data_IF_611504428544
#
_entry.id   IF_611504428544
#
_cell.length_a   1.000
_cell.length_b   1.000
_cell.length_c   1.000
_cell.angle_alpha   90.00
_cell.angle_beta   90.00
_cell.angle_gamma   90.00
#
_symmetry.space_group_name_H-M   'P 1'
#
loop_
_entity.id
_entity.type
_entity.pdbx_description
1 polymer ?
#
# COMPACT_ATOMS: atom_id res chain seq x y z
N UNK A 1 -25.72 -55.23 12.66
CA UNK A 1 -26.76 -54.96 13.64
C UNK A 1 -25.61 -53.60 14.59
N UNK A 2 -26.81 -52.84 15.35
CA UNK A 2 -26.34 -51.53 16.18
C UNK A 2 -25.80 -50.55 14.71
N UNK A 3 -26.61 -49.03 14.59
CA UNK A 3 -27.57 -48.76 15.55
C UNK A 3 -27.85 -47.08 15.03
N UNK A 4 -29.04 -47.32 13.86
CA UNK A 4 -29.66 -45.62 13.33
C UNK A 4 -30.73 -45.24 15.01
N UNK A 5 -30.30 -43.95 15.19
CA UNK A 5 -31.23 -42.95 15.97
C UNK A 5 -31.81 -42.13 15.30
N UNK A 6 -33.12 -41.70 15.38
CA UNK A 6 -33.57 -41.06 14.46
C UNK A 6 -33.94 -40.16 15.38
N UNK A 7 -34.01 -38.98 15.04
CA UNK A 7 -34.76 -37.54 15.26
C UNK A 7 -36.00 -37.86 15.69
N UNK A 8 -37.06 -37.05 16.65
CA UNK A 8 -37.96 -37.38 16.90
C UNK A 8 -39.34 -36.26 16.15
N UNK A 9 -40.54 -36.42 15.91
CA UNK A 9 -41.34 -36.22 14.67
C UNK A 9 -42.55 -34.93 15.53
N UNK A 10 -42.90 -34.26 14.63
CA UNK A 10 -43.75 -33.17 14.76
C UNK A 10 -45.30 -33.43 15.07
N UNK A 11 -45.85 -32.69 16.34
CA UNK A 11 -47.21 -32.74 16.32
C UNK A 11 -47.86 -31.42 16.59
N UNK A 12 -49.48 -31.17 15.85
CA UNK A 12 -50.08 -29.97 16.16
C UNK A 12 -51.18 -30.24 16.97
N UNK A 13 -51.91 -29.58 18.16
CA UNK A 13 -52.82 -28.78 17.80
C UNK A 13 -54.26 -30.48 18.57
N UNK A 14 -54.69 -29.87 19.41
CA UNK A 14 -56.63 -28.99 19.92
C UNK A 14 -56.90 -29.25 21.46
N UNK A 15 -57.42 -28.51 21.48
CA UNK A 15 -59.01 -27.87 22.64
C UNK A 15 -58.78 -28.77 23.88
N UNK A 16 -59.08 -28.05 25.26
CA UNK A 16 -59.66 -28.36 26.56
C UNK A 16 -60.34 -27.16 27.29
N UNK A 17 -60.96 -26.53 27.49
CA UNK A 17 -61.44 -26.40 29.02
C UNK A 17 -61.46 -25.15 30.10
N UNK A 18 -61.81 -24.02 30.46
CA UNK A 18 -61.65 -23.06 31.70
C UNK A 18 -62.75 -23.91 32.88
N UNK A 19 -62.80 -22.96 33.63
CA UNK A 19 -62.23 -21.74 34.64
C UNK A 19 -61.99 -21.56 36.02
N UNK A 20 -61.25 -20.39 36.30
CA UNK A 20 -61.39 -20.02 37.75
C UNK A 20 -60.81 -20.34 38.90
N UNK A 21 -59.81 -19.82 39.72
CA UNK A 21 -60.11 -18.49 40.73
C UNK A 21 -58.49 -17.93 40.92
N UNK A 22 -58.35 -16.54 40.80
CA UNK A 22 -58.10 -15.36 41.46
C UNK A 22 -56.88 -15.97 42.57
N UNK A 23 -55.42 -15.51 42.20
CA UNK A 23 -54.51 -14.24 43.64
C UNK A 23 -53.26 -14.39 43.07
N UNK A 24 -53.64 -11.98 42.87
CA UNK A 24 -52.10 -11.92 43.14
C UNK A 24 -51.02 -11.37 41.92
N UNK A 25 -51.03 -10.73 41.12
CA UNK A 25 -50.61 -9.72 40.02
C UNK A 25 -49.24 -9.31 40.90
N UNK A 26 -47.97 -10.34 40.81
CA UNK A 26 -46.62 -9.90 40.48
C UNK A 26 -46.08 -9.44 39.11
N UNK A 27 -45.75 -8.59 39.11
CA UNK A 27 -45.64 -7.68 37.58
C UNK A 27 -44.10 -8.29 37.35
N UNK A 28 -43.82 -9.04 37.09
CA UNK A 28 -42.27 -9.49 36.54
C UNK A 28 -41.90 -8.65 35.35
N UNK A 29 -40.93 -8.16 35.71
CA UNK A 29 -40.16 -6.87 34.74
C UNK A 29 -39.76 -7.44 33.38
N UNK A 30 -40.57 -6.72 32.57
CA UNK A 30 -40.14 -6.21 31.27
C UNK A 30 -38.34 -6.91 31.28
N UNK A 31 -37.67 -8.06 29.75
CA UNK A 31 -36.84 -7.75 29.72
C UNK A 31 -36.26 -6.47 29.18
N UNK A 32 -35.37 -5.61 29.41
CA UNK A 32 -34.89 -4.45 28.50
C UNK A 32 -34.65 -4.31 27.17
N UNK A 33 -34.99 -4.09 26.54
CA UNK A 33 -34.84 -3.48 25.29
C UNK A 33 -33.08 -3.12 25.59
N UNK A 34 -32.39 -4.11 24.87
CA UNK A 34 -30.61 -4.07 24.93
C UNK A 34 -30.70 -2.48 24.00
N UNK A 35 -30.30 -1.67 24.74
CA UNK A 35 -29.49 -0.35 24.17
C UNK A 35 -28.94 -1.09 23.10
N UNK A 36 -29.31 -0.41 21.32
CA UNK A 36 -28.81 -0.50 20.20
C UNK A 36 -27.48 0.36 20.41
N UNK A 37 -25.99 -0.22 20.86
CA UNK A 37 -24.73 -0.37 20.85
C UNK A 37 -24.76 0.59 19.72
N UNK A 38 -24.50 1.59 19.35
CA UNK A 38 -24.17 2.16 17.89
C UNK A 38 -22.78 1.31 17.22
N UNK A 39 -22.87 0.74 16.46
CA UNK A 39 -22.25 -0.17 15.86
C UNK A 39 -21.19 0.46 15.34
N UNK A 40 -19.35 0.82 15.50
CA UNK A 40 -18.64 1.21 14.59
C UNK A 40 -18.70 0.65 13.80
N UNK A 41 -18.08 1.32 12.38
CA UNK A 41 -18.01 0.52 11.76
C UNK A 41 -17.81 -1.13 11.23
N UNK A 42 -18.94 -1.89 10.60
CA UNK A 42 -19.12 -3.04 10.92
C UNK A 42 -17.38 -3.84 10.20
N UNK A 43 -16.73 -4.42 11.36
CA UNK A 43 -15.74 -5.21 11.23
C UNK A 43 -15.69 -5.86 9.84
N UNK A 44 -14.88 -5.49 8.41
CA UNK A 44 -14.96 -5.68 7.28
C UNK A 44 -14.34 -7.27 7.09
N UNK A 45 -13.02 -7.16 8.18
CA UNK A 45 -12.30 -8.33 8.23
C UNK A 45 -13.19 -9.78 8.83
N UNK A 46 -12.66 -10.78 8.28
CA UNK A 46 -12.79 -12.21 9.09
C UNK A 46 -11.71 -12.58 10.15
N UNK A 47 -12.18 -12.67 11.04
CA UNK A 47 -10.90 -13.73 11.99
C UNK A 47 -10.88 -14.97 11.67
N UNK A 48 -9.62 -15.50 12.05
CA UNK A 48 -8.86 -16.84 11.37
C UNK A 48 -9.78 -17.51 11.14
N UNK A 49 -10.80 -17.86 12.26
CA UNK A 49 -11.48 -19.40 12.44
C UNK A 49 -12.75 -19.11 11.76
N UNK A 50 -13.39 -17.93 11.47
CA UNK A 50 -14.37 -17.41 10.46
C UNK A 50 -13.57 -17.78 8.97
N UNK A 51 -12.60 -17.28 8.40
CA UNK A 51 -11.96 -17.17 7.21
C UNK A 51 -11.88 -19.05 6.71
N UNK A 52 -11.55 -20.05 8.03
CA UNK A 52 -11.40 -21.38 7.66
C UNK A 52 -12.89 -21.76 7.59
N UNK A 53 -13.76 -21.28 8.44
CA UNK A 53 -15.26 -22.05 8.19
C UNK A 53 -16.09 -21.46 6.87
N UNK A 54 -15.28 -20.53 6.33
CA UNK A 54 -15.80 -20.20 5.22
C UNK A 54 -15.49 -20.51 4.24
N UNK A 55 -14.28 -20.83 4.25
CA UNK A 55 -13.29 -21.99 3.03
C UNK A 55 -13.93 -23.34 3.04
N UNK A 56 -14.01 -23.74 4.75
CA UNK A 56 -14.67 -25.37 4.38
C UNK A 56 -15.86 -25.26 3.94
N UNK A 57 -17.06 -24.67 4.25
CA UNK A 57 -17.90 -24.26 3.61
C UNK A 57 -18.24 -23.96 1.91
N UNK A 58 -17.24 -22.84 1.61
CA UNK A 58 -17.68 -22.65 0.26
C UNK A 58 -16.70 -24.48 -0.20
N UNK A 59 -15.88 -25.01 0.00
CA UNK A 59 -15.01 -25.84 -0.09
C UNK A 59 -16.01 -26.88 -1.00
N UNK A 60 -16.43 -27.06 -0.11
CA UNK A 60 -17.86 -28.32 0.13
C UNK A 60 -19.01 -28.21 -0.50
N UNK A 61 -19.40 -27.37 -0.73
CA UNK A 61 -20.27 -26.69 -1.58
C UNK A 61 -20.28 -26.53 -2.94
N UNK A 62 -19.24 -26.11 -3.09
CA UNK A 62 -18.32 -26.13 -4.97
C UNK A 62 -17.90 -27.76 -5.27
N UNK A 63 -17.61 -28.56 -4.37
CA UNK A 63 -17.51 -29.49 -4.46
C UNK A 63 -19.28 -30.90 -4.74
N UNK A 64 -19.90 -30.03 -3.84
CA UNK A 64 -21.14 -30.99 -3.86
C UNK A 64 -22.30 -29.79 -4.47
N UNK A 65 -22.69 -29.39 -5.44
CA UNK A 65 -23.49 -28.44 -5.84
C UNK A 65 -24.46 -29.14 -5.57
N UNK A 66 -25.01 -30.39 -5.88
CA UNK A 66 -26.12 -30.99 -5.75
C UNK A 66 -27.17 -31.28 -4.20
N UNK A 67 -25.71 -31.29 -3.02
CA UNK A 67 -25.79 -31.49 -1.83
C UNK A 67 -27.64 -30.45 -1.36
N UNK A 68 -28.05 -31.46 -0.81
CA UNK A 68 -29.56 -31.40 -0.13
C UNK A 68 -30.46 -31.31 -1.39
N UNK A 69 -30.35 -32.06 -2.55
CA UNK A 69 -31.33 -31.95 -3.93
C UNK A 69 -31.83 -33.62 -3.24
N UNK A 70 -33.15 -33.83 -3.39
CA UNK A 70 -33.91 -35.05 -3.18
C UNK A 70 -33.24 -36.21 -4.31
N UNK A 71 -32.82 -35.24 -5.58
CA UNK A 71 -32.63 -36.40 -6.78
C UNK A 71 -31.17 -37.04 -6.36
N UNK A 72 -30.12 -36.05 -5.81
CA UNK A 72 -28.77 -36.04 -5.56
C UNK A 72 -28.76 -37.91 -5.31
N UNK A 73 -28.03 -38.83 -6.52
CA UNK A 73 -27.87 -40.18 -5.74
C UNK A 73 -26.17 -40.19 -5.77
N UNK A 74 -25.34 -38.98 -6.23
CA UNK A 74 -23.50 -39.10 -6.01
C UNK A 74 -23.21 -39.33 -4.76
N UNK A 75 -22.02 -39.94 -4.69
CA UNK A 75 -21.41 -39.88 -3.18
C UNK A 75 -20.95 -38.68 -3.33
N UNK A 76 -21.04 -38.27 -1.67
CA UNK A 76 -20.48 -36.90 -1.38
C UNK A 76 -19.13 -37.15 -1.11
N UNK A 77 -18.33 -35.90 -2.19
CA UNK A 77 -16.94 -35.49 -1.62
C UNK A 77 -16.89 -35.13 -0.11
N UNK A 78 -15.98 -35.85 0.45
CA UNK A 78 -15.92 -35.56 1.67
C UNK A 78 -14.86 -34.52 2.04
N UNK A 79 -15.43 -33.37 3.37
CA UNK A 79 -15.40 -32.30 3.61
C UNK A 79 -13.50 -31.81 3.77
N UNK A 80 -12.73 -32.83 4.07
CA UNK A 80 -11.55 -32.52 3.81
C UNK A 80 -10.63 -32.70 2.63
N UNK A 81 -11.27 -33.77 1.54
CA UNK A 81 -11.02 -33.79 0.31
C UNK A 81 -11.52 -32.44 -0.56
N UNK A 82 -12.59 -32.00 -0.17
CA UNK A 82 -13.37 -30.75 -0.91
C UNK A 82 -12.43 -29.69 -0.23
N UNK A 83 -12.01 -29.68 0.66
CA UNK A 83 -10.85 -28.15 1.19
C UNK A 83 -9.52 -28.29 0.33
N UNK A 84 -9.17 -29.49 0.12
CA UNK A 84 -8.10 -29.81 -0.42
C UNK A 84 -8.22 -29.34 -1.67
N UNK A 85 -9.16 -30.04 -2.66
CA UNK A 85 -9.40 -29.23 -4.14
C UNK A 85 -9.86 -27.78 -4.14
N UNK A 86 -10.15 -27.14 -3.42
CA UNK A 86 -10.19 -26.36 -3.45
C UNK A 86 -9.10 -25.29 -3.31
N UNK A 87 -8.11 -25.52 -2.11
CA UNK A 87 -6.95 -25.34 -1.94
C UNK A 87 -5.77 -25.59 -3.54
N UNK A 88 -5.81 -26.65 -3.68
CA UNK A 88 -4.91 -26.89 -4.81
C UNK A 88 -5.61 -26.01 -6.20
N UNK A 89 -6.52 -26.13 -6.26
CA UNK A 89 -7.17 -25.99 -7.45
C UNK A 89 -7.02 -24.15 -7.73
N UNK A 90 -7.72 -23.71 -6.92
CA UNK A 90 -8.20 -22.26 -6.82
C UNK A 90 -7.80 -21.29 -5.86
N UNK A 91 -7.37 -21.64 -4.95
CA UNK A 91 -6.83 -20.37 -3.38
C UNK A 91 -5.28 -20.87 -3.74
N UNK A 92 -4.23 -21.74 -3.91
CA UNK A 92 -3.05 -21.63 -3.74
C UNK A 92 -2.46 -21.31 -5.29
N UNK A 93 -2.85 -21.50 -6.14
CA UNK A 93 -2.71 -20.98 -7.60
C UNK A 93 -2.25 -19.63 -7.62
N UNK A 94 -3.75 -18.92 -7.21
CA UNK A 94 -3.93 -17.21 -7.23
C UNK A 94 -3.31 -16.83 -6.19
N UNK A 95 -3.05 -17.10 -4.74
CA UNK A 95 -2.42 -16.81 -3.82
C UNK A 95 -1.44 -15.63 -3.76
N UNK A 96 -1.10 -15.15 -3.14
CA UNK A 96 0.21 -13.90 -3.60
C UNK A 96 1.25 -14.85 -2.90
N UNK A 97 2.32 -15.21 -3.23
CA UNK A 97 3.65 -15.86 -2.62
C UNK A 97 3.96 -14.58 -2.22
N UNK A 98 4.50 -14.49 -1.16
CA UNK A 98 5.68 -13.67 -0.44
C UNK A 98 7.07 -13.77 -1.27
N UNK A 99 6.98 -12.17 -1.46
CA UNK A 99 7.85 -12.11 -2.93
C UNK A 99 9.04 -10.96 -2.10
N UNK A 100 9.29 -11.42 -0.54
CA UNK A 100 9.92 -10.54 0.23
C UNK A 100 11.27 -10.21 0.02
N UNK A 101 11.90 -11.59 -0.47
CA UNK A 101 13.46 -12.20 -1.05
C UNK A 101 13.78 -11.41 -2.05
N UNK A 102 12.61 -11.79 -3.36
CA UNK A 102 13.14 -10.90 -4.74
C UNK A 102 13.36 -9.63 -4.41
N UNK A 103 12.23 -8.86 -3.81
CA UNK A 103 12.63 -7.59 -3.40
C UNK A 103 14.14 -7.20 -2.65
N UNK A 104 14.44 -7.68 -2.00
CA UNK A 104 15.59 -7.53 -1.10
C UNK A 104 17.04 -7.38 -2.22
N UNK A 105 16.95 -8.56 -2.74
CA UNK A 105 17.53 -8.89 -4.06
C UNK A 105 17.77 -7.97 -4.75
N UNK A 106 16.17 -7.49 -5.77
CA UNK A 106 16.25 -6.15 -6.80
C UNK A 106 16.58 -5.13 -5.92
N UNK A 107 16.56 -4.60 -4.86
CA UNK A 107 17.18 -3.36 -4.08
C UNK A 107 18.36 -3.81 -3.82
N UNK A 108 18.91 -4.09 -3.68
CA UNK A 108 20.71 -4.54 -3.55
C UNK A 108 21.00 -4.74 -4.87
N UNK A 109 20.53 -5.14 -6.09
CA UNK A 109 21.25 -4.41 -7.23
C UNK A 109 21.01 -3.48 -7.91
N UNK A 110 20.07 -2.79 -7.64
CA UNK A 110 19.52 -1.43 -7.28
C UNK A 110 20.36 -0.33 -7.04
N UNK A 111 21.76 -0.02 -7.81
CA UNK A 111 22.97 0.93 -7.78
C UNK A 111 22.19 2.33 -7.39
N UNK A 112 21.42 3.06 -8.81
CA UNK A 112 20.68 4.29 -8.65
C UNK A 112 19.67 4.44 -6.95
N UNK A 113 19.04 3.25 -6.54
CA UNK A 113 18.30 3.49 -5.06
C UNK A 113 19.06 3.37 -4.17
N UNK A 114 19.96 2.36 -4.27
CA UNK A 114 21.27 2.42 -3.39
C UNK A 114 22.39 3.82 -3.37
N UNK A 115 21.93 4.26 -4.07
CA UNK A 115 22.69 5.92 -4.23
C UNK A 115 22.05 6.80 -3.19
N UNK A 116 20.76 6.61 -3.82
CA UNK A 116 19.78 7.56 -2.98
C UNK A 116 19.92 7.66 -1.17
N UNK A 117 19.88 5.83 -1.08
CA UNK A 117 19.93 5.68 0.40
C UNK A 117 21.22 6.06 0.98
N UNK A 118 22.14 6.11 0.48
CA UNK A 118 23.60 6.69 0.60
C UNK A 118 23.98 8.29 0.90
N UNK A 119 23.13 8.88 -0.30
CA UNK A 119 23.26 10.15 0.13
C UNK A 119 21.65 10.99 1.59
N UNK A 120 20.69 10.04 1.46
CA UNK A 120 20.10 10.29 2.64
C UNK A 120 20.30 9.48 4.11
N UNK A 121 21.37 8.79 4.01
CA UNK A 121 21.65 7.84 5.45
C UNK A 121 21.33 8.97 6.08
N UNK A 122 22.10 9.93 6.59
CA UNK A 122 22.59 10.49 7.69
C UNK A 122 21.74 11.86 7.87
N UNK A 123 20.52 11.92 7.12
CA UNK A 123 19.48 12.47 7.49
C UNK A 123 18.40 11.71 8.30
N UNK A 124 18.10 10.68 7.70
CA UNK A 124 17.38 9.14 7.68
C UNK A 124 18.05 9.02 9.29
N UNK A 125 18.98 8.76 9.92
CA UNK A 125 19.54 8.61 11.24
C UNK A 125 19.07 9.71 11.86
N UNK A 126 19.66 10.88 11.65
CA UNK A 126 19.35 12.42 12.51
C UNK A 126 17.74 12.34 12.59
N UNK A 127 16.67 11.83 11.80
CA UNK A 127 15.26 11.58 12.23
C UNK A 127 15.17 10.52 12.81
N UNK A 128 15.57 9.43 12.68
CA UNK A 128 15.28 8.33 13.27
C UNK A 128 16.21 8.47 15.27
N UNK A 129 16.97 8.72 15.37
CA UNK A 129 17.23 9.13 16.68
C UNK A 129 16.52 10.01 18.03
N UNK A 130 15.95 11.14 17.45
CA UNK A 130 14.87 11.21 18.49
C UNK A 130 13.78 10.33 18.99
N UNK A 131 13.30 9.66 17.69
CA UNK A 131 12.38 9.13 17.47
C UNK A 131 12.41 7.81 18.65
N UNK A 132 14.00 7.06 18.78
CA UNK A 132 14.38 5.96 19.30
C UNK A 132 14.37 6.49 20.59
N UNK A 133 15.04 7.87 21.14
CA UNK A 133 15.34 7.95 22.07
C UNK A 133 14.08 8.24 23.26
N UNK A 134 12.84 8.45 22.80
CA UNK A 134 11.70 8.65 22.99
C UNK A 134 10.98 6.90 23.69
N UNK A 135 11.43 6.20 22.49
CA UNK A 135 11.18 4.75 23.15
C UNK A 135 11.57 4.18 23.98
N UNK A 136 13.09 4.92 24.35
CA UNK A 136 14.66 4.24 25.80
C UNK A 136 13.76 4.12 26.88
N UNK A 137 13.72 2.80 27.57
CA UNK A 137 13.80 2.71 29.17
C UNK A 137 14.72 2.31 29.83
N UNK A 138 14.56 1.96 31.03
CA UNK A 138 15.54 1.33 31.88
C UNK A 138 15.47 0.21 31.32
N UNK A 139 14.89 -0.71 31.45
CA UNK A 139 14.30 -2.61 30.92
C UNK A 139 14.72 -2.22 29.03
N UNK A 140 14.78 -1.09 28.82
CA UNK A 140 15.08 -1.33 26.86
C UNK A 140 16.45 0.14 26.37
N UNK A 141 17.98 -0.31 27.28
CA UNK A 141 18.47 1.01 27.04
C UNK A 141 18.93 1.31 25.12
N UNK A 142 19.10 0.19 24.28
CA UNK A 142 19.11 0.28 22.84
C UNK A 142 17.94 0.15 22.12
N UNK A 143 16.67 1.21 22.10
CA UNK A 143 15.48 1.20 21.25
C UNK A 143 15.52 0.70 19.99
N UNK A 144 14.88 -0.34 19.19
CA UNK A 144 14.82 -0.10 17.96
C UNK A 144 13.51 0.16 17.42
N UNK A 145 13.01 0.42 15.98
CA UNK A 145 11.80 1.15 15.76
C UNK A 145 11.12 -0.05 15.87
N UNK A 146 10.21 -0.17 16.31
CA UNK A 146 8.52 -1.33 17.10
C UNK A 146 7.78 -1.13 15.77
N UNK A 147 6.93 -2.28 15.43
CA UNK A 147 5.67 -2.24 14.45
C UNK A 147 4.81 -0.81 15.36
N UNK A 148 4.33 -0.81 16.72
CA UNK A 148 3.61 -0.03 16.85
C UNK A 148 3.71 1.50 16.38
N UNK A 149 4.91 1.72 16.69
CA UNK A 149 5.39 3.47 16.61
C UNK A 149 5.60 3.68 15.26
N UNK A 150 6.21 2.37 14.21
CA UNK A 150 6.47 2.56 12.96
C UNK A 150 4.63 2.92 12.21
N UNK A 151 3.49 2.34 12.60
CA UNK A 151 2.63 2.43 12.26
C UNK A 151 1.82 3.96 13.01
N UNK A 152 2.16 4.23 14.26
CA UNK A 152 1.91 5.69 14.81
C UNK A 152 2.72 6.97 13.68
N UNK A 153 3.78 6.98 13.58
CA UNK A 153 4.37 7.79 12.64
C UNK A 153 3.86 7.86 11.31
N UNK A 154 3.45 6.63 10.59
CA UNK A 154 3.33 7.02 9.30
C UNK A 154 1.68 7.32 9.55
N UNK A 155 1.13 7.27 10.44
CA UNK A 155 -0.82 8.02 10.08
C UNK A 155 -0.44 9.56 10.63
N UNK A 156 0.78 10.07 10.89
CA UNK A 156 1.15 11.33 10.92
C UNK A 156 0.82 11.82 12.41
N UNK A 157 0.85 13.52 12.67
CA UNK A 157 0.47 14.25 13.81
C UNK A 157 -0.99 14.33 14.06
N UNK A 158 -1.61 13.54 14.29
CA UNK A 158 -3.23 13.38 14.33
C UNK A 158 -3.45 12.09 14.35
N UNK A 159 -2.81 11.16 15.02
CA UNK A 159 -3.23 9.33 15.27
C UNK A 159 -4.42 9.37 16.72
N UNK A 160 -4.99 8.37 16.69
CA UNK A 160 -6.24 8.26 17.68
C UNK A 160 -6.18 8.79 18.95
N UNK A 161 -5.19 9.09 19.28
CA UNK A 161 -4.55 9.85 20.46
C UNK A 161 -3.87 11.53 21.07
N UNK A 162 -3.83 11.98 19.57
CA UNK A 162 -3.87 13.48 19.62
C UNK A 162 -2.45 13.83 19.84
N UNK A 163 -1.62 13.23 20.48
CA UNK A 163 -0.09 13.61 20.66
C UNK A 163 0.65 13.52 19.80
N UNK A 164 0.62 14.28 18.96
CA UNK A 164 1.42 14.81 17.70
C UNK A 164 2.88 14.43 18.23
N UNK A 165 3.58 14.18 17.60
CA UNK A 165 5.58 14.84 17.76
C UNK A 165 5.82 15.94 17.15
N UNK A 166 5.86 17.15 17.95
CA UNK A 166 6.07 18.89 17.72
C UNK A 166 7.27 18.55 16.63
N UNK A 167 7.26 19.77 15.70
CA UNK A 167 7.95 20.26 14.54
C UNK A 167 9.41 20.46 15.36
N UNK A 168 10.90 19.71 15.29
CA UNK A 168 11.79 19.21 16.25
C UNK A 168 12.21 18.10 16.96
N UNK A 169 11.31 17.22 17.30
CA UNK A 169 11.10 15.34 17.94
C UNK A 169 10.88 15.03 16.70
N UNK A 170 11.73 14.11 15.52
CA UNK A 170 11.35 13.27 14.77
C UNK A 170 10.02 13.29 13.94
N UNK A 171 9.28 14.37 13.97
CA UNK A 171 8.62 15.23 13.26
C UNK A 171 8.43 14.08 11.75
N UNK A 172 6.97 13.59 11.66
CA UNK A 172 6.74 13.07 10.42
C UNK A 172 5.61 13.57 9.79
N UNK A 173 5.37 13.89 8.83
CA UNK A 173 4.03 14.00 8.09
C UNK A 173 3.14 12.75 7.99
N UNK A 174 1.94 13.10 7.67
CA UNK A 174 1.20 11.99 7.48
C UNK A 174 1.55 11.01 6.20
N UNK A 175 1.65 10.33 6.07
CA UNK A 175 2.28 8.95 4.76
C UNK A 175 1.51 8.67 4.28
N UNK A 176 0.17 8.07 4.93
CA UNK A 176 -1.04 7.33 4.28
C UNK A 176 -1.96 7.74 4.37
N UNK A 177 -2.48 7.85 3.08
CA UNK A 177 -3.56 8.49 2.58
C UNK A 177 -3.39 8.60 0.63
N UNK A 178 -4.27 9.52 -0.24
CA UNK A 178 -4.03 8.95 -1.37
C UNK A 178 -4.43 10.76 -2.21
N UNK A 179 -2.89 10.65 -2.86
CA UNK A 179 -2.50 12.26 -3.19
C UNK A 179 -2.89 11.46 -4.60
N UNK A 180 -3.40 12.98 -6.04
CA UNK A 180 -3.79 12.75 -6.86
C UNK A 180 -2.73 14.26 -7.59
N UNK A 181 -2.46 14.38 -8.72
CA UNK A 181 -1.68 14.91 -9.94
C UNK A 181 -2.52 15.16 -11.20
N UNK A 182 -2.51 15.67 -11.84
CA UNK A 182 -2.85 16.05 -13.00
C UNK A 182 -1.61 16.61 -13.63
N UNK A 183 -0.97 15.45 -14.96
CA UNK A 183 0.06 16.17 -15.56
C UNK A 183 -0.02 17.58 -16.36
N UNK A 184 1.23 18.66 -15.93
CA UNK A 184 1.26 19.77 -16.61
C UNK A 184 2.23 19.86 -17.30
N UNK A 185 1.93 20.92 -18.05
CA UNK A 185 3.19 21.34 -19.04
C UNK A 185 3.37 22.93 -18.77
N UNK A 186 5.30 23.15 -19.15
CA UNK A 186 5.52 24.32 -19.51
C UNK A 186 5.21 25.35 -20.99
N UNK A 187 4.72 24.22 -21.92
CA UNK A 187 4.48 24.58 -23.22
C UNK A 187 2.69 25.21 -23.28
N UNK A 188 2.84 26.37 -23.43
CA UNK A 188 1.40 26.57 -23.58
C UNK A 188 0.97 26.39 -24.79
N UNK A 189 -0.29 26.02 -24.19
CA UNK A 189 -1.22 25.07 -25.44
C UNK A 189 -1.04 23.56 -25.81
N UNK A 190 -0.34 23.09 -25.00
CA UNK A 190 0.19 21.28 -25.00
C UNK A 190 -1.01 21.05 -25.03
N UNK A 191 -1.30 20.15 -26.33
CA UNK A 191 -2.68 19.41 -26.39
C UNK A 191 -2.21 17.92 -25.62
N UNK A 192 -1.25 17.74 -25.14
CA UNK A 192 -1.15 16.37 -24.03
C UNK A 192 -1.55 16.33 -22.80
N UNK A 193 -1.29 17.76 -22.38
CA UNK A 193 -2.09 18.41 -20.74
C UNK A 193 -3.42 18.67 -21.14
N UNK A 194 -4.32 18.74 -22.55
CA UNK A 194 -5.66 19.37 -22.74
C UNK A 194 -6.91 18.17 -22.17
N UNK A 195 -7.55 18.76 -21.44
CA UNK A 195 -8.83 17.52 -20.73
C UNK A 195 -8.72 16.40 -21.11
N UNK A 196 -9.18 16.17 -21.65
CA UNK A 196 -8.93 15.18 -22.97
C UNK A 196 -8.12 13.93 -22.86
N UNK A 197 -6.94 14.02 -22.94
CA UNK A 197 -5.43 13.57 -23.11
C UNK A 197 -4.64 13.63 -21.32
N UNK A 198 -5.09 14.44 -20.75
CA UNK A 198 -4.26 14.50 -19.32
C UNK A 198 -3.95 12.99 -18.65
N UNK A 199 -3.08 13.00 -18.32
CA UNK A 199 -2.92 11.85 -17.24
C UNK A 199 -2.88 12.08 -15.86
N UNK A 200 -3.58 11.65 -15.34
CA UNK A 200 -3.83 11.74 -13.99
C UNK A 200 -2.85 10.87 -13.13
N UNK A 201 -1.88 11.39 -12.19
CA UNK A 201 -1.25 10.56 -11.43
C UNK A 201 -1.59 10.26 -9.92
N UNK A 202 -1.60 9.36 -9.63
CA UNK A 202 -2.48 8.99 -8.33
C UNK A 202 -0.88 7.98 -7.07
N UNK A 203 -0.39 8.49 -5.81
CA UNK A 203 0.16 8.20 -5.08
C UNK A 203 -1.19 7.64 -3.85
N UNK A 204 -0.97 6.41 -3.57
CA UNK A 204 -1.45 5.70 -2.44
C UNK A 204 -0.77 5.11 -1.53
N UNK A 205 -1.27 5.05 -0.06
CA UNK A 205 -0.52 4.13 1.28
C UNK A 205 -1.51 4.16 1.83
N UNK A 206 -1.83 2.66 2.15
CA UNK A 206 -2.61 2.97 3.62
C UNK A 206 -2.28 2.07 4.65
N UNK A 207 -2.51 2.12 5.98
CA UNK A 207 -1.99 1.33 7.13
C UNK A 207 -1.57 0.19 7.01
N UNK A 208 -2.57 -0.85 6.59
CA UNK A 208 -2.48 -2.19 6.07
C UNK A 208 -1.10 -2.30 5.27
N UNK A 209 -1.01 -1.75 4.20
CA UNK A 209 0.35 -1.74 3.35
C UNK A 209 1.18 -1.08 4.14
N UNK A 210 1.72 -0.08 4.97
CA UNK A 210 2.76 0.30 6.07
C UNK A 210 2.89 -0.93 6.96
N UNK A 211 2.20 -1.46 7.42
CA UNK A 211 1.98 -3.11 8.25
C UNK A 211 2.44 -4.20 7.66
N UNK A 212 2.30 -4.62 6.36
CA UNK A 212 2.70 -5.58 5.91
C UNK A 212 4.07 -5.13 5.90
N UNK A 213 4.63 -3.91 4.81
CA UNK A 213 5.81 -3.75 4.62
C UNK A 213 6.67 -3.76 5.61
N UNK A 214 6.44 -3.16 6.85
CA UNK A 214 7.31 -3.36 8.04
C UNK A 214 7.54 -5.10 8.24
N UNK A 215 6.65 -5.70 8.36
CA UNK A 215 6.97 -7.62 8.75
C UNK A 215 7.73 -7.57 7.60
N UNK A 216 7.37 -7.36 6.30
CA UNK A 216 8.21 -8.36 5.12
C UNK A 216 9.57 -7.82 5.34
N UNK A 217 10.10 -6.79 5.37
CA UNK A 217 11.36 -5.79 6.12
C UNK A 217 12.04 -6.74 6.87
N UNK A 218 11.25 -7.19 8.12
CA UNK A 218 12.22 -8.01 9.02
C UNK A 218 13.27 -9.12 8.66
N UNK A 219 14.17 -10.13 9.32
CA UNK A 219 14.68 -10.64 8.73
C UNK A 219 14.00 -12.59 8.88
N UNK A 220 14.03 -13.63 8.53
CA UNK A 220 13.12 -14.74 8.62
C UNK A 220 13.12 -15.19 9.98
N UNK A 221 14.49 -14.99 10.81
CA UNK A 221 15.00 -15.75 12.09
C UNK A 221 14.18 -14.99 13.09
N UNK A 222 13.79 -13.42 12.82
CA UNK A 222 12.76 -12.95 13.91
C UNK A 222 11.41 -12.93 13.78
N UNK A 223 11.18 -13.78 12.88
CA UNK A 223 9.56 -14.07 12.31
C UNK A 223 9.52 -15.52 13.13
N UNK A 224 10.31 -16.15 13.18
CA UNK A 224 10.19 -17.98 13.69
C UNK A 224 10.67 -17.76 14.99
N UNK A 225 11.51 -17.24 15.52
CA UNK A 225 12.09 -16.99 17.40
C UNK A 225 11.31 -18.01 17.76
N UNK A 226 12.06 -18.05 18.67
CA UNK A 226 11.18 -19.40 20.20
C UNK A 226 9.81 -18.32 20.73
N UNK A 227 8.67 -18.61 20.88
CA UNK A 227 7.25 -17.97 20.89
C UNK A 227 7.85 -17.29 22.27
N UNK A 228 8.23 -16.20 22.80
CA UNK A 228 8.05 -15.71 23.84
C UNK A 228 7.10 -14.97 23.63
N UNK A 229 6.79 -15.81 25.74
CA UNK A 229 5.19 -15.96 25.96
C UNK A 229 4.78 -13.94 26.58
N UNK A 230 3.90 -13.77 25.76
CA UNK A 230 3.49 -12.45 26.16
C UNK A 230 2.90 -11.42 25.25
N UNK A 231 1.65 -11.37 25.53
CA UNK A 231 0.84 -10.72 25.31
C UNK A 231 1.08 -9.05 23.99
N UNK A 232 2.31 -8.75 24.14
CA UNK A 232 3.04 -7.27 23.49
C UNK A 232 3.24 -7.50 22.55
N UNK A 233 2.56 -6.96 21.62
CA UNK A 233 3.46 -6.61 20.12
C UNK A 233 4.04 -5.68 19.98
N UNK A 234 4.60 -5.65 20.57
CA UNK A 234 6.53 -5.11 20.59
C UNK A 234 7.50 -6.00 20.33
N UNK A 235 7.08 -7.31 20.01
CA UNK A 235 8.15 -8.28 19.44
C UNK A 235 9.10 -8.17 17.76
N UNK A 236 7.88 -7.35 17.36
CA UNK A 236 8.42 -7.14 16.05
C UNK A 236 9.23 -5.61 15.80
N UNK A 237 10.63 -5.57 15.77
CA UNK A 237 11.38 -4.41 15.80
C UNK A 237 12.20 -4.73 14.19
N UNK A 238 12.50 -3.22 13.87
CA UNK A 238 13.39 -3.00 12.55
C UNK A 238 14.56 -2.62 13.53
N UNK A 239 15.44 -3.07 12.58
CA UNK A 239 17.53 -2.16 12.77
C UNK A 239 17.34 -1.32 11.72
N UNK A 240 18.05 -0.38 11.64
CA UNK A 240 18.67 0.43 10.65
C UNK A 240 18.45 -0.02 9.27
N UNK A 241 18.73 -0.87 8.82
CA UNK A 241 18.96 -1.87 7.62
C UNK A 241 17.81 -2.39 6.88
N UNK A 242 17.11 -2.89 7.84
CA UNK A 242 15.57 -2.85 7.96
C UNK A 242 14.81 -2.15 7.79
N UNK A 243 14.63 -0.82 8.11
CA UNK A 243 14.30 0.50 8.59
C UNK A 243 14.40 0.79 6.86
N UNK A 244 15.37 1.16 6.56
CA UNK A 244 15.88 1.53 4.67
C UNK A 244 14.97 0.54 4.23
N UNK A 245 14.89 -0.25 4.18
CA UNK A 245 14.31 -1.60 3.23
C UNK A 245 12.90 -1.63 3.40
N UNK A 246 12.17 -1.10 4.65
CA UNK A 246 10.91 -0.87 4.53
C UNK A 246 10.26 0.47 4.23
N UNK A 247 11.43 1.61 4.22
CA UNK A 247 11.07 3.07 3.44
C UNK A 247 11.09 2.68 2.35
N UNK A 248 11.79 1.82 1.46
CA UNK A 248 11.77 1.44 -0.25
C UNK A 248 10.50 0.77 -0.52
N UNK A 249 10.18 -0.10 0.54
CA UNK A 249 8.60 -0.71 0.34
C UNK A 249 7.63 -0.15 0.22
N UNK A 250 8.03 0.76 1.13
CA UNK A 250 6.71 1.76 1.40
C UNK A 250 6.80 3.16 -0.01
N UNK A 251 7.79 3.87 -0.25
CA UNK A 251 8.25 4.09 -1.09
C UNK A 251 7.48 3.63 -2.71
N UNK A 252 7.84 2.26 -3.35
CA UNK A 252 7.27 1.21 -4.18
C UNK A 252 5.89 1.16 -4.49
N UNK A 253 5.48 1.25 -2.75
CA UNK A 253 4.21 0.69 -3.02
C UNK A 253 3.03 1.83 -3.56
N UNK A 254 3.72 2.86 -2.60
CA UNK A 254 2.82 4.45 -2.74
C UNK A 254 2.99 5.06 -3.85
N UNK A 255 3.62 4.68 -4.94
CA UNK A 255 4.18 5.72 -6.39
C UNK A 255 4.00 4.54 -7.39
N UNK A 256 3.61 3.16 -7.14
CA UNK A 256 2.97 2.10 -7.80
C UNK A 256 2.87 2.26 -9.44
N UNK A 257 1.39 3.66 -9.48
CA UNK A 257 1.42 3.86 -10.08
C UNK A 257 2.09 4.62 -10.97
N UNK A 258 2.89 5.29 -10.77
CA UNK A 258 3.85 6.18 -11.14
C UNK A 258 5.16 5.33 -11.80
N UNK A 259 5.33 4.01 -11.22
CA UNK A 259 6.33 3.09 -11.89
C UNK A 259 6.06 2.41 -13.07
N UNK A 260 4.64 2.31 -12.65
CA UNK A 260 3.57 1.48 -14.30
C UNK A 260 3.10 2.43 -15.41
N UNK A 261 2.84 3.78 -15.22
CA UNK A 261 2.14 4.95 -16.12
C UNK A 261 3.25 4.88 -16.97
N UNK A 262 3.71 4.71 -18.28
CA UNK A 262 4.61 5.45 -19.38
C UNK A 262 3.73 6.66 -19.63
N UNK A 263 5.04 7.34 -19.52
CA UNK A 263 4.82 9.00 -20.07
C UNK A 263 5.43 9.32 -21.40
N UNK A 264 4.44 9.53 -22.55
CA UNK A 264 5.09 9.32 -24.01
C UNK A 264 5.91 10.48 -24.15
N UNK A 265 6.37 11.95 -23.32
CA UNK A 265 6.91 12.73 -23.36
C UNK A 265 8.16 12.93 -22.95
N UNK A 266 8.31 11.60 -22.07
CA UNK A 266 9.22 11.57 -21.19
C UNK A 266 10.25 10.19 -22.09
N UNK A 267 9.56 8.97 -22.63
CA UNK A 267 9.51 8.06 -23.41
C UNK A 267 10.09 6.74 -22.37
N UNK A 268 10.05 7.25 -21.15
CA UNK A 268 10.13 6.55 -19.90
C UNK A 268 8.67 6.10 -18.98
N UNK A 269 8.45 5.66 -18.01
CA UNK A 269 7.90 5.49 -16.78
C UNK A 269 8.04 6.62 -15.95
N UNK A 270 6.99 7.34 -15.51
CA UNK A 270 7.02 8.87 -14.74
C UNK A 270 7.78 8.90 -13.71
N UNK A 271 8.23 7.37 -12.84
CA UNK A 271 9.23 7.41 -12.13
C UNK A 271 9.85 6.32 -12.20
N UNK A 272 11.44 5.97 -11.79
CA UNK A 272 12.13 4.85 -11.45
C UNK A 272 11.62 4.66 -10.28
N UNK A 273 12.57 3.39 -9.71
CA UNK A 273 12.57 2.84 -8.24
C UNK A 273 13.41 4.23 -7.24
N UNK A 274 14.07 4.70 -7.82
CA UNK A 274 15.42 5.39 -7.22
C UNK A 274 14.34 6.55 -6.76
N UNK A 275 13.84 7.02 -8.03
CA UNK A 275 12.59 8.32 -7.92
C UNK A 275 11.75 7.94 -6.78
N UNK A 276 10.96 7.53 -6.75
CA UNK A 276 10.25 7.17 -5.73
C UNK A 276 10.72 6.89 -4.43
N UNK A 277 11.65 6.46 -3.92
CA UNK A 277 12.67 6.21 -2.48
C UNK A 277 12.76 7.74 -2.34
N UNK A 278 13.76 8.07 -3.31
CA UNK A 278 13.86 9.80 -3.07
C UNK A 278 12.58 10.56 -2.91
N UNK A 279 11.65 10.68 -3.33
CA UNK A 279 10.75 11.62 -3.26
C UNK A 279 9.92 11.01 -2.29
N UNK A 280 9.50 9.91 -1.29
CA UNK A 280 9.23 9.19 -0.49
C UNK A 280 10.22 9.48 0.50
N UNK A 281 11.28 9.74 0.79
CA UNK A 281 12.55 9.96 1.63
C UNK A 281 12.25 11.88 2.27
N UNK A 282 11.86 12.54 0.85
CA UNK A 282 12.23 14.12 1.04
C UNK A 282 10.37 14.38 1.85
N UNK A 283 9.37 13.21 1.40
CA UNK A 283 8.09 13.89 1.87
C UNK A 283 8.08 13.10 3.56
N UNK A 284 9.20 12.29 4.11
CA UNK A 284 9.06 11.90 5.25
C UNK A 284 9.51 12.88 6.25
N UNK A 285 10.83 13.14 5.44
CA UNK A 285 11.69 14.39 6.21
C UNK A 285 10.79 15.74 6.22
N UNK A 286 9.72 16.18 5.70
CA UNK A 286 8.95 16.80 5.52
C UNK A 286 9.79 18.25 4.39
N UNK A 287 10.54 17.94 3.99
CA UNK A 287 11.16 18.24 2.72
C UNK A 287 10.32 18.72 1.78
N UNK A 288 9.27 17.83 1.10
CA UNK A 288 8.40 18.01 -0.13
C UNK A 288 6.96 17.48 0.21
N UNK A 289 6.03 17.70 -0.34
CA UNK A 289 4.78 16.64 -0.90
C UNK A 289 4.84 16.02 -1.21
N UNK A 290 3.68 15.01 -1.19
CA UNK A 290 3.69 13.84 -2.56
C UNK A 290 3.21 14.67 -3.67
N UNK A 291 2.34 15.76 -4.19
CA UNK A 291 2.10 16.15 -5.64
C UNK A 291 3.58 17.15 -5.46
N UNK A 292 4.32 18.07 -4.95
CA UNK A 292 5.47 18.07 -5.27
C UNK A 292 6.48 17.27 -6.26
N UNK A 293 6.78 16.31 -5.61
CA UNK A 293 7.61 14.74 -5.68
C UNK A 293 7.11 14.74 -7.47
N UNK A 294 5.51 14.18 -7.24
CA UNK A 294 4.76 13.72 -8.44
C UNK A 294 5.04 14.90 -9.91
N UNK A 295 4.75 15.97 -9.47
CA UNK A 295 5.26 17.23 -10.16
C UNK A 295 6.20 17.56 -10.83
N UNK A 296 7.51 17.60 -10.25
CA UNK A 296 8.88 18.08 -10.87
C UNK A 296 9.36 16.87 -11.80
N UNK A 297 8.79 15.69 -11.78
CA UNK A 297 9.10 14.02 -12.36
C UNK A 297 8.17 13.83 -13.29
N UNK A 298 6.93 14.32 -13.29
CA UNK A 298 6.19 14.31 -14.51
C UNK A 298 6.08 15.63 -15.56
N UNK A 299 6.16 16.67 -14.69
CA UNK A 299 6.13 18.15 -15.79
C UNK A 299 6.76 17.75 -17.10
N UNK A 300 6.07 18.25 -17.89
CA UNK A 300 6.91 18.29 -19.25
C UNK A 300 7.39 20.16 -19.41
N UNK A 301 8.71 19.94 -19.27
CA UNK A 301 9.44 20.79 -19.43
C UNK A 301 9.48 21.41 -20.55
N UNK A 302 9.91 22.87 -20.60
CA UNK A 302 10.05 23.58 -22.26
C UNK A 302 11.30 24.02 -21.71
N UNK A 303 12.35 22.49 -22.14
CA UNK A 303 13.75 23.03 -22.04
C UNK A 303 14.33 23.53 -23.53
N UNK A 304 14.88 24.91 -23.60
CA UNK A 304 15.19 25.53 -24.55
C UNK A 304 16.52 25.09 -25.19
N UNK A 305 16.26 24.76 -26.61
CA UNK A 305 17.15 23.43 -27.62
C UNK A 305 18.58 24.49 -27.36
N UNK A 306 19.51 23.47 -26.19
CA UNK A 306 21.07 23.77 -26.77
C UNK A 306 21.55 23.28 -27.71
N UNK A 307 21.77 23.93 -28.60
CA UNK A 307 22.49 23.68 -29.96
C UNK A 307 23.96 22.99 -30.13
N UNK A 308 24.41 24.09 -29.09
CA UNK A 308 26.24 22.83 -28.68
C UNK A 308 26.05 21.48 -28.47
N UNK A 309 24.90 21.10 -27.45
CA UNK A 309 25.12 19.99 -27.25
C UNK A 309 24.19 18.98 -27.32
N UNK A 310 22.70 19.79 -28.21
CA UNK A 310 21.85 18.38 -29.18
C UNK A 310 21.95 18.28 -30.31
N UNK A 311 23.00 19.53 -31.07
CA UNK A 311 23.20 19.15 -32.47
C UNK A 311 23.88 17.85 -32.99
N UNK A 312 23.84 17.53 -34.08
CA UNK A 312 24.29 16.25 -34.73
C UNK A 312 24.58 16.34 -35.86
N UNK A 313 25.84 15.82 -35.88
CA UNK A 313 26.40 15.74 -37.71
C UNK A 313 25.34 14.80 -38.54
N UNK A 314 25.07 15.81 -39.58
CA UNK A 314 24.05 14.37 -40.44
C UNK A 314 25.19 13.25 -40.54
N UNK A 315 24.57 12.28 -41.48
CA UNK A 315 25.36 10.96 -41.59
C UNK A 315 26.23 11.63 -43.30
N UNK A 316 27.12 11.49 -43.36
CA UNK A 316 27.69 11.74 -44.46
C UNK A 316 28.00 13.46 -44.20
N UNK A 317 28.03 14.22 -43.44
CA UNK A 317 28.09 15.96 -43.51
C UNK A 317 29.63 15.87 -42.75
N UNK A 318 30.15 16.97 -43.23
CA UNK A 318 32.13 16.98 -43.01
C UNK A 318 31.70 17.75 -41.65
N UNK A 319 33.03 16.86 -40.62
CA UNK A 319 33.13 18.39 -39.54
C UNK A 319 33.11 19.49 -39.79
N UNK A 320 33.65 20.25 -40.98
CA UNK A 320 33.67 21.81 -40.96
C UNK A 320 32.03 22.04 -41.19
N UNK A 321 31.52 21.33 -42.03
CA UNK A 321 30.29 21.65 -42.21
C UNK A 321 29.27 21.69 -41.26
N UNK A 322 29.40 20.73 -40.37
CA UNK A 322 28.69 21.12 -39.09
C UNK A 322 28.85 22.32 -38.15
N UNK A 323 30.50 22.45 -38.29
CA UNK A 323 30.40 23.67 -37.62
C UNK A 323 30.32 25.08 -37.97
N UNK A 324 30.20 24.81 -39.47
CA UNK A 324 29.59 26.02 -40.16
C UNK A 324 28.25 26.25 -39.88
N UNK A 325 27.54 25.78 -39.26
CA UNK A 325 25.97 25.25 -39.35
C UNK A 325 25.75 25.96 -38.09
N UNK A 326 26.56 25.12 -37.18
CA UNK A 326 27.01 25.63 -35.25
C UNK A 326 26.78 27.57 -35.18
N UNK A 327 27.80 27.78 -35.87
CA UNK A 327 28.08 29.15 -36.00
C UNK A 327 27.13 30.07 -37.17
N UNK A 328 26.17 29.71 -38.15
CA UNK A 328 25.31 30.28 -38.38
C UNK A 328 24.28 30.34 -37.33
N UNK A 329 23.90 28.58 -36.81
CA UNK A 329 22.88 29.19 -35.99
C UNK A 329 23.16 29.89 -34.49
N UNK A 330 24.10 30.18 -34.17
CA UNK A 330 24.42 31.42 -32.97
C UNK A 330 24.01 32.59 -33.54
N UNK A 331 24.02 32.76 -35.14
CA UNK A 331 23.80 34.13 -35.34
C UNK A 331 22.11 34.75 -35.87
N UNK A 332 21.75 33.54 -35.52
CA UNK A 332 20.23 33.36 -36.33
C UNK A 332 19.13 34.05 -35.25
N UNK A 333 18.52 35.43 -35.65
CA UNK A 333 17.53 36.16 -34.56
C UNK A 333 16.34 35.65 -34.43
N UNK A 334 16.63 34.24 -34.39
CA UNK A 334 14.97 33.55 -34.07
C UNK A 334 13.82 34.04 -33.44
N UNK A 335 14.12 35.16 -32.64
CA UNK A 335 13.08 35.80 -32.12
C UNK A 335 11.75 36.60 -32.58
N UNK A 336 12.24 36.80 -33.50
CA UNK A 336 11.40 37.70 -35.06
C UNK A 336 10.65 36.76 -35.64
N UNK A 337 11.14 35.36 -36.12
CA UNK A 337 10.84 34.36 -36.47
C UNK A 337 9.06 34.16 -36.05
N UNK A 338 8.28 34.24 -37.51
CA UNK A 338 7.05 34.17 -37.28
C UNK A 338 6.37 32.79 -36.54
N UNK A 339 5.65 32.57 -35.88
CA UNK A 339 5.59 31.06 -34.82
C UNK A 339 6.31 30.84 -33.88
N UNK A 340 7.21 31.36 -33.91
CA UNK A 340 8.65 30.88 -33.38
C UNK A 340 7.91 30.46 -31.80
N UNK A 341 8.37 29.54 -30.94
CA UNK A 341 7.82 29.30 -29.57
C UNK A 341 7.80 29.98 -28.49
N UNK A 342 6.68 30.58 -28.22
CA UNK A 342 6.88 32.11 -26.76
C UNK A 342 7.56 31.40 -25.74
N UNK A 343 7.86 30.17 -25.18
CA UNK A 343 8.18 29.58 -24.35
C UNK A 343 10.40 29.78 -25.18
N UNK A 344 10.54 29.52 -26.04
CA UNK A 344 11.47 30.04 -26.31
C UNK A 344 12.46 31.77 -26.46
N UNK A 345 11.68 32.62 -25.82
CA UNK A 345 11.86 33.88 -25.32
C UNK A 345 12.84 34.08 -24.42
#
# INVERSE_FOLDING_TARGET
RVGLRGWPPRHNLVAGGKPASSVRSARMGSPAMGRKASGGPADTALNMYEFINFLARVAFWRANPQWGSKYNKRDLTPVPESVEILLKKVVLPKAKRDRSGDFKKALASDMATQAVLAEYREKLQNWVRPILRSLRRTDFPNPQMTYKKWVDLMDGPGGPDGKGLTKGSGYCPKMVGEWFLDQESQVTGDERTNRKNRITFKAKLSIPACRWNFLRSQTVEQLFGPEKEGENTDFATLDFGELQECICRCAVGCYDHMLRTNVPSLGRPAMAMADAVRAWIQVLLGEKTHEMCMWELSVIKAERYDWKKMSKAMAGQEPKQHKLWLDCWKRMPLMDVHYFPLWEK
#
